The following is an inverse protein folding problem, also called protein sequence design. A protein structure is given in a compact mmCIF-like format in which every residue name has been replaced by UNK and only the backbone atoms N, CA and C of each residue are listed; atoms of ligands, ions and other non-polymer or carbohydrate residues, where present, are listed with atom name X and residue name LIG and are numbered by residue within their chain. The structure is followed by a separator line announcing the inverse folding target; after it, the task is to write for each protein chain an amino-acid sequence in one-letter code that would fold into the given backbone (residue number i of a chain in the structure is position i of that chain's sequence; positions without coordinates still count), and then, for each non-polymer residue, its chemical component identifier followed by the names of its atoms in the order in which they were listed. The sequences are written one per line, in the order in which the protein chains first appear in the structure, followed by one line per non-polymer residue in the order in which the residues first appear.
data_IF_716094135540
#
_entry.id   IF_716094135540
#
_cell.length_a   1.000
_cell.length_b   1.000
_cell.length_c   1.000
_cell.angle_alpha   90.00
_cell.angle_beta   90.00
_cell.angle_gamma   90.00
#
_symmetry.space_group_name_H-M   'P 1'
#
loop_
_entity.id
_entity.type
_entity.pdbx_description
1 polymer ?
#
# COMPACT_ATOMS: atom_id res chain seq x y z
N UNK A 1 12.40 -9.48 -22.96
CA UNK A 1 13.09 -7.98 -22.46
C UNK A 1 13.04 -9.11 -21.30
N UNK A 2 14.02 -8.76 -20.04
CA UNK A 2 13.89 -9.39 -18.95
C UNK A 2 12.92 -8.43 -18.11
N UNK A 3 11.82 -8.70 -17.32
CA UNK A 3 11.40 -7.79 -16.26
C UNK A 3 12.29 -7.25 -14.84
N UNK A 4 12.84 -6.59 -16.00
CA UNK A 4 13.35 -5.42 -14.64
C UNK A 4 13.26 -4.60 -14.37
N UNK A 5 13.30 -4.21 -12.58
CA UNK A 5 12.78 -2.84 -11.83
C UNK A 5 13.29 -2.08 -12.54
N UNK A 6 13.54 -0.88 -12.58
CA UNK A 6 13.42 0.71 -13.28
C UNK A 6 14.93 0.93 -11.39
N UNK A 7 15.97 1.50 -11.09
CA UNK A 7 16.35 1.78 -10.23
C UNK A 7 15.87 3.16 -10.43
N UNK A 8 15.83 3.70 -8.66
CA UNK A 8 15.54 4.80 -7.74
C UNK A 8 16.71 5.68 -8.54
N UNK A 9 16.39 6.61 -8.91
CA UNK A 9 17.46 7.71 -9.51
C UNK A 9 17.82 8.75 -8.47
N UNK A 10 17.27 8.58 -7.05
CA UNK A 10 17.74 9.51 -5.80
C UNK A 10 17.28 8.73 -4.52
N UNK A 11 17.79 9.43 -3.14
CA UNK A 11 17.81 8.97 -2.11
C UNK A 11 16.44 8.85 -1.78
N UNK A 12 15.59 9.45 -1.94
CA UNK A 12 14.25 9.86 -1.37
C UNK A 12 13.34 8.67 -2.12
N UNK A 13 13.75 8.00 -3.32
CA UNK A 13 13.00 6.95 -4.45
C UNK A 13 13.47 5.56 -3.82
N UNK A 14 15.33 5.83 -3.31
CA UNK A 14 15.68 4.30 -2.59
C UNK A 14 15.25 3.82 -0.72
N UNK A 15 14.63 5.18 -0.31
CA UNK A 15 14.07 5.03 1.24
C UNK A 15 12.75 4.59 0.92
N UNK A 16 11.76 5.62 -0.03
CA UNK A 16 10.53 5.19 -0.28
C UNK A 16 10.85 3.49 -0.68
N UNK A 17 11.52 3.00 -1.51
CA UNK A 17 11.73 1.84 -2.40
C UNK A 17 11.81 0.88 -1.21
N UNK A 18 13.01 1.02 -0.43
CA UNK A 18 12.98 0.07 0.71
C UNK A 18 11.95 0.09 2.03
N UNK A 19 11.18 1.59 2.33
CA UNK A 19 9.96 1.47 3.02
C UNK A 19 8.67 0.42 2.33
N UNK A 20 8.53 0.49 1.32
CA UNK A 20 7.32 -0.16 0.48
C UNK A 20 7.80 -1.86 0.50
N UNK A 21 9.38 -2.82 0.57
CA UNK A 21 9.91 -3.44 0.44
C UNK A 21 9.55 -4.44 2.25
N UNK A 22 9.94 -2.95 3.26
CA UNK A 22 10.24 -3.68 4.45
C UNK A 22 8.39 -3.79 4.72
N UNK A 23 7.51 -2.88 4.28
CA UNK A 23 5.80 -3.59 4.60
C UNK A 23 4.87 -4.33 3.77
N UNK A 24 5.43 -4.65 2.31
CA UNK A 24 5.80 -5.99 1.65
C UNK A 24 5.94 -7.16 2.36
N UNK A 25 7.23 -7.23 3.05
CA UNK A 25 7.61 -8.50 3.53
C UNK A 25 6.80 -8.75 4.70
N UNK A 26 6.52 -7.68 5.59
CA UNK A 26 5.34 -7.46 6.59
C UNK A 26 4.22 -7.97 6.45
N UNK A 27 3.75 -7.82 5.15
CA UNK A 27 2.12 -8.05 4.55
C UNK A 27 2.36 -10.25 4.06
N UNK A 28 3.58 -9.94 3.64
CA UNK A 28 3.17 -11.27 2.85
C UNK A 28 4.21 -12.49 3.49
N UNK A 29 4.83 -12.21 4.99
CA UNK A 29 5.17 -12.79 6.28
C UNK A 29 7.02 -13.34 5.46
N UNK A 30 7.35 -12.70 4.27
CA UNK A 30 8.22 -13.27 3.58
C UNK A 30 9.49 -12.41 4.27
N UNK A 31 10.50 -12.42 5.35
CA UNK A 31 11.34 -11.40 5.83
C UNK A 31 12.39 -11.27 4.59
N UNK A 32 13.18 -12.38 4.30
CA UNK A 32 13.87 -12.39 3.17
C UNK A 32 13.74 -12.17 1.94
N UNK A 33 12.05 -11.59 1.71
CA UNK A 33 11.91 -11.22 0.22
C UNK A 33 12.90 -10.25 -0.45
N UNK A 34 13.51 -10.31 -1.66
CA UNK A 34 13.86 -8.57 -2.19
C UNK A 34 13.13 -8.41 -3.35
N UNK A 35 13.58 -6.82 -3.35
CA UNK A 35 12.94 -6.11 -4.24
C UNK A 35 12.36 -6.52 -5.89
N UNK A 36 13.55 -7.67 -6.25
CA UNK A 36 13.57 -8.39 -7.68
C UNK A 36 12.54 -9.39 -7.63
N UNK A 37 12.53 -10.19 -6.11
CA UNK A 37 11.76 -11.46 -6.22
C UNK A 37 10.24 -10.46 -6.75
N UNK A 38 10.11 -9.82 -5.79
CA UNK A 38 8.81 -8.99 -4.91
C UNK A 38 8.57 -8.50 -6.54
N UNK A 39 9.14 -7.99 -7.54
CA UNK A 39 8.78 -6.88 -8.84
C UNK A 39 8.58 -8.54 -10.12
N UNK A 40 8.88 -9.57 -9.94
CA UNK A 40 9.07 -10.64 -10.78
C UNK A 40 7.52 -11.26 -10.31
N UNK A 41 6.99 -11.33 -8.88
CA UNK A 41 6.05 -12.13 -8.34
C UNK A 41 4.69 -10.73 -8.80
N UNK A 42 4.70 -9.46 -9.00
CA UNK A 42 3.37 -8.70 -8.91
C UNK A 42 3.33 -8.24 -9.85
N UNK A 43 4.96 -7.49 -10.29
CA UNK A 43 4.01 -6.48 -11.69
C UNK A 43 3.42 -6.72 -12.65
N UNK A 44 2.87 -8.20 -13.24
CA UNK A 44 2.15 -8.35 -14.19
C UNK A 44 1.03 -9.23 -13.95
N UNK A 45 0.21 -9.16 -12.69
CA UNK A 45 -0.84 -9.71 -11.38
C UNK A 45 -1.26 -8.85 -11.65
N UNK A 46 -2.10 -8.24 -11.85
CA UNK A 46 -3.36 -6.98 -11.82
C UNK A 46 -3.82 -7.25 -10.23
N UNK A 47 -4.19 -8.39 -10.18
CA UNK A 47 -5.34 -8.80 -8.75
C UNK A 47 -4.62 -8.84 -7.84
N UNK A 48 -3.29 -9.58 -7.89
CA UNK A 48 -2.60 -10.02 -6.81
C UNK A 48 -1.81 -9.10 -6.52
N UNK A 49 -0.94 -7.70 -7.60
CA UNK A 49 -0.49 -6.48 -7.05
C UNK A 49 -1.16 -5.28 -6.43
N UNK A 50 -2.39 -4.86 -7.00
CA UNK A 50 -3.65 -4.68 -6.84
C UNK A 50 -3.90 -4.85 -4.96
N UNK A 51 -3.98 -6.37 -4.46
CA UNK A 51 -4.19 -6.63 -3.28
C UNK A 51 -3.13 -6.50 -2.17
N UNK A 52 -1.98 -6.70 -2.77
CA UNK A 52 -0.51 -6.25 -1.96
C UNK A 52 -0.66 -5.18 -1.96
N UNK A 53 -1.04 -4.06 -2.64
CA UNK A 53 -0.99 -2.45 -3.06
C UNK A 53 -1.85 -1.64 -1.54
N UNK A 54 -3.25 -2.57 -1.58
CA UNK A 54 -4.20 -2.18 -0.79
C UNK A 54 -4.07 -2.88 0.50
N UNK A 55 -2.81 -3.66 0.82
CA UNK A 55 -2.92 -4.23 2.18
C UNK A 55 -1.22 -3.20 2.98
N UNK A 56 -0.25 -3.17 1.65
CA UNK A 56 0.71 -2.25 2.26
C UNK A 56 0.35 -0.84 2.71
N UNK A 57 -0.44 -0.15 1.79
CA UNK A 57 -1.05 1.33 1.93
C UNK A 57 -2.02 0.83 3.41
N UNK A 58 -2.87 -0.05 3.89
CA UNK A 58 -3.23 -0.46 5.07
C UNK A 58 -2.03 -0.39 6.41
N UNK A 59 -1.25 -1.34 5.84
CA UNK A 59 -0.07 -1.65 7.16
C UNK A 59 0.39 -0.26 7.29
N UNK A 60 0.99 1.03 6.65
CA UNK A 60 1.83 2.34 6.31
C UNK A 60 0.93 2.83 7.29
N UNK A 61 -0.57 3.17 6.63
CA UNK A 61 -0.96 4.49 7.56
C UNK A 61 -1.44 3.76 9.08
N UNK A 62 -2.02 2.38 9.33
CA UNK A 62 -1.98 1.60 10.82
C UNK A 62 -0.50 1.85 11.35
N UNK A 63 0.62 2.13 11.19
CA UNK A 63 2.46 1.67 11.92
C UNK A 63 2.11 3.81 11.75
N UNK A 64 1.70 4.28 11.56
CA UNK A 64 1.86 5.96 11.62
C UNK A 64 2.44 6.78 10.34
N UNK A 65 2.46 6.18 9.91
CA UNK A 65 2.23 7.13 7.71
C UNK A 65 1.65 7.56 7.89
N UNK A 66 1.85 8.95 7.56
CA UNK A 66 0.80 10.10 7.20
C UNK A 66 0.36 9.67 5.73
N UNK A 67 -0.72 9.70 4.98
CA UNK A 67 -1.39 9.59 3.80
C UNK A 67 -0.36 10.17 2.79
N UNK A 68 0.62 11.31 2.84
CA UNK A 68 1.23 11.69 1.96
C UNK A 68 2.32 10.94 1.69
N UNK A 69 3.08 10.79 2.95
CA UNK A 69 4.24 9.67 3.35
C UNK A 69 3.89 8.01 2.25
N UNK A 70 2.41 7.54 2.67
CA UNK A 70 2.04 6.62 2.16
C UNK A 70 2.15 6.68 0.47
N UNK A 71 1.33 7.89 -0.05
CA UNK A 71 0.95 7.08 -1.43
C UNK A 71 2.58 7.57 -2.15
N UNK A 72 3.87 8.33 -1.34
CA UNK A 72 5.37 8.31 -1.87
C UNK A 72 5.87 6.79 -1.96
N UNK A 73 5.53 6.05 -0.56
CA UNK A 73 5.96 4.82 -0.68
C UNK A 73 5.70 4.04 -1.85
N UNK A 74 3.77 3.72 -2.08
CA UNK A 74 3.16 3.38 -3.05
C UNK A 74 3.71 3.43 -4.33
N UNK A 75 4.29 4.52 -4.56
CA UNK A 75 4.87 4.89 -5.99
C UNK A 75 6.25 4.08 -6.30
N UNK A 76 6.56 3.32 -5.55
CA UNK A 76 7.49 2.22 -5.58
C UNK A 76 7.17 0.99 -5.50
N UNK A 77 5.56 0.41 -5.86
CA UNK A 77 4.98 -0.72 -5.78
C UNK A 77 5.60 -0.95 -7.32
N UNK A 78 5.73 -2.43 -7.28
CA UNK A 78 5.86 -3.31 -8.62
C UNK A 78 5.37 -3.21 -9.74
N UNK A 79 3.65 -3.07 -9.37
CA UNK A 79 2.53 -2.72 -10.41
C UNK A 79 3.05 -1.31 -10.92
N UNK A 80 2.56 -0.49 -10.25
CA UNK A 80 3.53 1.17 -10.65
C UNK A 80 4.50 1.24 -11.35
N UNK A 81 5.61 0.27 -10.68
CA UNK A 81 6.75 0.67 -11.96
C UNK A 81 6.60 0.18 -13.25
N UNK A 82 5.90 -1.51 -12.86
CA UNK A 82 5.91 -2.26 -14.41
C UNK A 82 5.31 -1.29 -15.63
N UNK A 83 3.84 -0.81 -14.81
CA UNK A 83 2.97 0.01 -15.62
C UNK A 83 3.41 1.63 -16.16
N UNK A 84 4.46 2.33 -15.46
CA UNK A 84 4.69 3.36 -16.32
C UNK A 84 6.33 3.10 -16.94
N UNK A 85 7.16 1.92 -16.63
CA UNK A 85 8.68 1.68 -16.88
C UNK A 85 8.51 0.67 -18.15
N UNK A 86 7.76 -0.05 -18.19
CA UNK A 86 7.92 -1.41 -18.87
C UNK A 86 6.38 -1.19 -19.72
N UNK A 87 5.33 -0.71 -19.75
CA UNK A 87 3.99 -0.98 -20.33
C UNK A 87 3.48 0.66 -21.18
N UNK A 88 4.60 1.81 -20.27
CA UNK A 88 4.63 2.91 -20.95
C UNK A 88 3.32 3.70 -20.68
N UNK A 89 2.45 3.32 -19.71
CA UNK A 89 1.19 4.18 -18.87
C UNK A 89 2.17 5.55 -18.67
N UNK A 90 1.16 6.37 -19.01
CA UNK A 90 1.25 7.76 -18.54
C UNK A 90 1.44 7.60 -16.42
N UNK A 91 2.40 8.63 -15.86
CA UNK A 91 2.52 8.51 -14.49
C UNK A 91 1.44 9.18 -13.80
N UNK A 92 0.44 9.93 -14.81
CA UNK A 92 -0.59 10.62 -14.08
C UNK A 92 -1.76 9.93 -13.82
N UNK A 93 -2.22 8.71 -14.44
CA UNK A 93 -3.44 8.04 -13.81
C UNK A 93 -2.56 6.85 -12.89
N UNK A 94 -1.33 6.71 -13.02
CA UNK A 94 -1.15 5.88 -11.85
C UNK A 94 -0.77 6.64 -10.65
N UNK A 95 -0.16 7.42 -10.86
CA UNK A 95 -0.42 8.64 -9.46
C UNK A 95 -1.82 8.28 -8.79
N UNK A 96 -3.11 8.84 -10.04
CA UNK A 96 -4.30 9.22 -8.98
C UNK A 96 -4.57 7.59 -8.60
N UNK A 97 -4.48 6.41 -9.01
CA UNK A 97 -4.28 5.40 -8.49
C UNK A 97 -4.13 4.85 -7.44
N UNK A 98 -2.18 5.18 -7.25
CA UNK A 98 -1.94 5.60 -6.05
C UNK A 98 -2.68 6.20 -4.75
N UNK A 99 -3.32 7.49 -5.06
CA UNK A 99 -3.81 8.50 -4.23
C UNK A 99 -5.30 7.92 -3.94
N UNK A 100 -6.02 7.20 -4.84
CA UNK A 100 -7.37 6.63 -4.38
C UNK A 100 -7.24 5.34 -3.73
N UNK A 101 -6.16 4.40 -3.61
CA UNK A 101 -6.07 3.38 -2.66
C UNK A 101 -5.82 4.13 -1.50
N UNK A 102 -5.03 4.99 -1.40
CA UNK A 102 -4.54 5.53 0.25
C UNK A 102 -5.66 5.96 0.67
N UNK A 103 -6.55 7.03 -0.28
CA UNK A 103 -7.90 7.46 0.10
C UNK A 103 -8.79 6.15 0.47
N UNK A 104 -8.83 5.87 0.07
CA UNK A 104 -10.00 4.35 -0.05
C UNK A 104 -9.40 3.39 1.77
N UNK A 105 -7.83 3.47 1.89
CA UNK A 105 -7.85 2.89 3.18
C UNK A 105 -7.68 3.63 4.58
N UNK A 106 -7.54 5.48 4.24
CA UNK A 106 -7.80 6.25 5.51
C UNK A 106 -9.70 6.28 5.42
N UNK A 107 -10.26 6.26 4.91
CA UNK A 107 -11.95 6.04 4.97
C UNK A 107 -12.00 4.94 5.72
N UNK A 108 -11.77 3.68 5.49
CA UNK A 108 -12.20 2.17 5.91
C UNK A 108 -11.50 2.64 6.98
N UNK A 109 -10.27 2.97 7.58
CA UNK A 109 -9.66 2.99 9.20
C UNK A 109 -10.39 3.90 10.14
N UNK A 110 -10.71 4.95 9.28
CA UNK A 110 -11.89 5.91 10.04
C UNK A 110 -13.38 5.35 10.66
N UNK A 111 -13.31 4.89 9.37
CA UNK A 111 -14.77 4.05 9.39
C UNK A 111 -14.68 2.50 10.39
N UNK A 112 -14.01 1.97 10.62
CA UNK A 112 -13.26 1.22 11.59
C UNK A 112 -13.34 1.67 13.44
N UNK A 113 -12.79 2.81 13.49
CA UNK A 113 -12.82 3.91 14.43
C UNK A 113 -14.10 4.09 14.74
N UNK A 114 -15.14 4.69 14.03
CA UNK A 114 -16.61 4.89 14.53
C UNK A 114 -17.08 3.64 14.93
N UNK A 115 -17.15 2.96 14.36
CA UNK A 115 -17.95 1.61 14.76
C UNK A 115 -17.66 0.94 16.07
N UNK A 116 -15.93 0.95 16.31
CA UNK A 116 -15.38 0.74 17.55
C UNK A 116 -16.01 1.47 19.00
N UNK A 117 -16.17 2.85 18.83
CA UNK A 117 -16.20 3.77 19.66
C UNK A 117 -17.96 4.36 19.52
N UNK A 118 -18.95 3.39 19.18
CA UNK A 118 -20.27 2.87 19.56
C UNK A 118 -20.35 2.06 20.88
N UNK A 119 -20.63 2.93 22.47
CA UNK A 119 -20.90 1.86 23.07
C UNK A 119 -22.35 1.36 23.66
N UNK A 120 -22.17 -0.03 23.74
CA UNK A 120 -23.82 -0.44 23.89
C UNK A 120 -24.06 -0.37 25.06
N UNK A 121 -24.56 0.97 25.18
CA UNK A 121 -25.74 1.20 26.10
C UNK A 121 -27.20 0.46 25.89
N UNK A 122 -27.24 -0.53 26.64
CA UNK A 122 -28.44 -0.73 27.05
C UNK A 122 -28.30 -2.18 28.09
N UNK A 123 -27.66 -2.27 29.14
CA UNK A 123 -28.23 -3.00 30.59
C UNK A 123 -28.17 -2.90 31.67
N UNK A 124 -28.72 -1.55 31.80
CA UNK A 124 -29.47 -0.87 33.26
C UNK A 124 -30.42 -0.21 33.13
N UNK A 125 -31.48 -0.07 33.74
CA UNK A 125 -32.25 -0.23 34.68
C UNK A 125 -33.69 -0.24 34.37
N UNK A 126 -34.50 -1.17 35.12
CA UNK A 126 -36.16 -1.33 35.54
C UNK A 126 -36.23 -2.69 35.34
N UNK A 127 -36.86 -3.70 36.37
CA UNK A 127 -38.13 -3.40 36.86
C UNK A 127 -38.13 -4.63 38.14
N UNK A 128 -38.37 -3.81 39.86
CA UNK A 128 -38.96 -4.38 40.70
C UNK A 128 -38.11 -5.72 41.46
#
# INVERSE_FOLDING_TARGET
MGLEPKKPSNEAGKAARQQYLDLARRVTGEANLDYNTLYHRFAENDWAAVKLDDAVASLSIRSGNSPKQTVGILHQSPYLQHQVHQRSVPLAPMSQYVRSTVLKTVQQQKQAQSQQRSPSRSSEIEQN
#
